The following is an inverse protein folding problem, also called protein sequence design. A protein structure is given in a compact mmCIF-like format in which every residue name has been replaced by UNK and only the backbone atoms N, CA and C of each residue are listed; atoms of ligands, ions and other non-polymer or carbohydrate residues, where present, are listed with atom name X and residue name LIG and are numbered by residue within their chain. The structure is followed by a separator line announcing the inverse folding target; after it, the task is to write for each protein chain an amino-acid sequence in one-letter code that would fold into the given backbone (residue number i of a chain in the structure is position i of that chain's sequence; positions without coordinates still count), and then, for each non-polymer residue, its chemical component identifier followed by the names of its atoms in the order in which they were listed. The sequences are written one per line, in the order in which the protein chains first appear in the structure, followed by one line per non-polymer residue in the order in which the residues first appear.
data_IF_002276703431
#
_entry.id   IF_002276703431
#
_cell.length_a   1.000
_cell.length_b   1.000
_cell.length_c   1.000
_cell.angle_alpha   90.00
_cell.angle_beta   90.00
_cell.angle_gamma   90.00
#
_symmetry.space_group_name_H-M   'P 1'
#
loop_
_entity.id
_entity.type
_entity.pdbx_description
1 polymer ?
#
# COMPACT_ATOMS: atom_id res chain seq x y z
N UNK A 1 -13.81 23.32 -1.56
CA UNK A 1 -14.03 22.06 -2.04
C UNK A 1 -12.64 21.18 -2.82
N UNK A 2 -11.51 20.49 -2.20
CA UNK A 2 -10.38 20.44 -2.79
C UNK A 2 -10.84 19.03 -3.84
N UNK A 3 -9.88 19.28 -4.81
CA UNK A 3 -10.10 18.00 -6.09
C UNK A 3 -8.58 17.60 -5.76
N UNK A 4 -9.00 16.41 -4.80
CA UNK A 4 -7.61 15.46 -4.68
C UNK A 4 -7.61 14.53 -6.37
N UNK A 5 -6.53 14.60 -6.56
CA UNK A 5 -5.60 13.52 -7.16
C UNK A 5 -5.74 12.59 -7.06
N UNK A 6 -6.00 11.95 -7.86
CA UNK A 6 -5.56 10.28 -7.69
C UNK A 6 -4.43 9.90 -7.11
N UNK A 7 -3.21 10.94 -8.20
CA UNK A 7 -2.04 10.36 -8.17
C UNK A 7 -1.63 10.72 -6.90
N UNK A 8 -2.50 11.93 -6.00
CA UNK A 8 -1.61 12.49 -4.70
C UNK A 8 -2.67 11.28 -4.02
N UNK A 9 -3.57 10.43 -3.73
CA UNK A 9 -3.94 9.42 -3.25
C UNK A 9 -3.24 8.50 -3.29
N UNK A 10 -2.88 7.82 -4.55
CA UNK A 10 -2.00 6.86 -4.64
C UNK A 10 -0.58 7.11 -4.20
N UNK A 11 0.10 8.43 -4.10
CA UNK A 11 1.20 8.77 -3.34
C UNK A 11 0.98 8.73 -1.72
N UNK A 12 -0.35 9.01 -1.18
CA UNK A 12 -0.79 8.99 0.30
C UNK A 12 -1.17 7.66 1.00
N UNK A 13 -0.71 6.63 0.15
CA UNK A 13 -1.56 5.25 0.92
C UNK A 13 0.11 5.09 1.57
N UNK A 14 1.68 4.95 1.34
CA UNK A 14 2.26 5.28 2.05
C UNK A 14 2.43 5.58 3.39
N UNK A 15 2.03 7.20 3.30
CA UNK A 15 2.17 7.61 4.62
C UNK A 15 1.11 7.87 5.68
N UNK A 16 -0.02 7.33 5.33
CA UNK A 16 -1.67 6.72 5.61
C UNK A 16 -1.48 5.45 6.42
N UNK A 17 -1.01 4.66 5.44
CA UNK A 17 -1.27 3.21 5.85
C UNK A 17 0.08 3.35 7.44
N UNK A 18 1.24 3.74 7.29
CA UNK A 18 1.74 4.27 8.74
C UNK A 18 0.92 4.95 9.58
N UNK A 19 0.52 5.59 9.26
CA UNK A 19 0.06 6.96 9.97
C UNK A 19 -1.11 6.10 11.61
N UNK A 20 -1.76 5.30 10.58
CA UNK A 20 -2.91 4.76 10.85
C UNK A 20 -2.36 3.08 12.22
N UNK A 21 -1.13 3.08 11.70
CA UNK A 21 -0.08 1.80 12.24
C UNK A 21 -0.20 1.73 13.77
N UNK A 22 0.25 2.97 14.36
CA UNK A 22 0.05 2.98 16.19
C UNK A 22 -1.24 2.78 16.49
N UNK A 23 -2.47 3.60 15.91
CA UNK A 23 -3.29 3.46 16.55
C UNK A 23 -4.31 2.22 16.30
N UNK A 24 -3.99 1.12 15.26
CA UNK A 24 -4.32 -0.02 15.12
C UNK A 24 -4.15 -1.04 16.32
N UNK A 25 -2.46 -1.08 16.15
CA UNK A 25 -1.73 -1.73 17.24
C UNK A 25 -2.25 -1.46 18.64
N UNK A 26 -2.37 0.06 19.17
CA UNK A 26 -3.08 0.14 20.46
C UNK A 26 -4.55 -0.22 20.30
N UNK A 27 -5.30 -0.28 19.58
CA UNK A 27 -6.64 -0.59 19.45
C UNK A 27 -6.27 -2.01 19.77
N UNK A 28 -5.83 -3.17 18.79
CA UNK A 28 -5.80 -4.66 18.72
C UNK A 28 -4.89 -5.35 19.52
N UNK A 29 -3.80 -4.38 20.06
CA UNK A 29 -3.04 -4.73 21.57
C UNK A 29 -1.97 -6.21 20.63
N UNK A 30 -1.69 -5.89 19.31
CA UNK A 30 -0.84 -6.82 18.97
C UNK A 30 0.16 -5.78 17.84
N UNK A 31 1.43 -6.28 17.29
CA UNK A 31 1.93 -5.74 16.50
C UNK A 31 1.51 -6.04 15.12
N UNK A 32 1.87 -4.73 14.12
CA UNK A 32 1.11 -4.78 13.06
C UNK A 32 2.48 -4.98 12.02
N UNK A 33 2.50 -5.66 10.88
CA UNK A 33 3.93 -4.95 9.96
C UNK A 33 3.18 -4.53 8.59
N UNK A 34 4.12 -2.94 8.62
CA UNK A 34 3.85 -2.43 7.84
C UNK A 34 4.48 -3.33 6.32
N UNK A 35 3.32 -3.54 5.31
CA UNK A 35 4.13 -4.24 4.23
C UNK A 35 3.79 -3.38 2.80
N UNK A 36 4.85 -3.69 1.98
CA UNK A 36 4.79 -3.34 0.83
C UNK A 36 4.66 -4.13 -0.65
N UNK A 37 3.95 -4.15 -1.64
CA UNK A 37 4.33 -4.90 -2.49
C UNK A 37 3.36 -4.56 -3.57
N UNK A 38 2.40 -5.24 -4.29
CA UNK A 38 1.43 -4.98 -5.30
C UNK A 38 0.17 -5.73 -5.34
N UNK A 39 -1.24 -5.54 -5.73
CA UNK A 39 -2.12 -6.35 -5.88
C UNK A 39 -2.50 -6.66 -6.95
N UNK A 40 -2.61 -8.10 -7.19
CA UNK A 40 -3.34 -8.73 -8.41
C UNK A 40 -4.93 -8.47 -8.80
N UNK A 41 -5.33 -8.26 -9.55
CA UNK A 41 -6.96 -7.93 -9.75
C UNK A 41 -7.14 -8.97 -11.10
N UNK A 42 -7.57 -9.76 -10.96
CA UNK A 42 -7.60 -11.09 -12.07
C UNK A 42 -5.96 -11.32 -12.44
N UNK A 43 -6.06 -11.72 -13.57
CA UNK A 43 -4.49 -11.50 -14.50
C UNK A 43 -3.69 -10.52 -14.34
N UNK A 44 -3.67 -9.62 -13.80
CA UNK A 44 -2.74 -7.94 -13.99
C UNK A 44 -2.64 -7.71 -12.70
N UNK A 45 -1.36 -7.63 -12.33
CA UNK A 45 -1.08 -7.10 -11.06
C UNK A 45 -1.28 -5.42 -11.44
N UNK A 46 -1.66 -4.97 -10.12
CA UNK A 46 -1.22 -3.27 -10.19
C UNK A 46 -0.74 -2.76 -8.95
N UNK A 47 0.19 -1.67 -9.27
CA UNK A 47 0.74 -0.98 -8.25
C UNK A 47 2.24 -1.92 -8.23
N UNK A 48 2.67 -2.34 -9.74
CA UNK A 48 4.12 -3.51 -9.52
C UNK A 48 5.25 -2.90 -9.66
N UNK A 49 6.21 -2.99 -9.66
CA UNK A 49 7.45 -2.86 -9.71
C UNK A 49 8.28 -3.86 -9.68
N UNK A 50 9.35 -4.20 -10.12
CA UNK A 50 9.85 -5.86 -9.84
C UNK A 50 10.74 -5.63 -9.02
N UNK A 51 11.42 -6.91 -8.47
CA UNK A 51 12.59 -6.70 -7.15
C UNK A 51 13.66 -6.21 -8.10
N UNK A 52 13.91 -6.27 -9.11
CA UNK A 52 15.02 -5.32 -9.85
C UNK A 52 15.01 -4.66 -9.94
N UNK A 53 13.84 -3.30 -10.03
CA UNK A 53 13.90 -2.00 -10.01
C UNK A 53 13.46 -1.48 -8.82
N UNK A 54 12.95 -2.26 -7.59
CA UNK A 54 13.12 -1.66 -6.11
C UNK A 54 14.74 -1.81 -6.00
N UNK A 55 15.43 -2.86 -6.44
CA UNK A 55 17.27 -2.69 -6.27
C UNK A 55 17.57 -1.47 -6.82
N UNK A 56 17.08 -1.46 -8.15
CA UNK A 56 18.17 0.02 -8.90
C UNK A 56 17.51 1.36 -8.22
N UNK A 57 16.19 1.01 -7.59
CA UNK A 57 15.86 2.37 -6.97
C UNK A 57 16.73 2.77 -5.34
N UNK A 58 17.09 1.35 -4.65
CA UNK A 58 17.70 1.81 -3.46
C UNK A 58 19.19 1.80 -4.15
N UNK A 59 19.62 1.72 -4.58
CA UNK A 59 21.31 1.75 -5.20
C UNK A 59 21.48 2.77 -5.40
N UNK A 60 20.08 3.29 -6.29
CA UNK A 60 20.31 5.16 -6.54
C UNK A 60 19.85 6.21 -5.73
N UNK A 61 19.30 5.21 -4.50
CA UNK A 61 18.38 6.39 -3.44
C UNK A 61 18.12 7.35 -3.71
N UNK A 62 17.02 7.03 -4.80
CA UNK A 62 15.90 7.54 -5.12
C UNK A 62 14.90 7.18 -6.38
N UNK A 63 13.71 7.90 -6.12
CA UNK A 63 12.61 6.61 -7.33
C UNK A 63 13.26 6.82 -8.66
N UNK A 64 12.67 6.10 -9.52
CA UNK A 64 13.27 5.44 -10.71
C UNK A 64 12.46 6.60 -12.02
N UNK A 65 11.04 6.90 -11.13
CA UNK A 65 9.91 7.52 -11.87
C UNK A 65 9.21 8.63 -10.77
N UNK A 66 8.82 9.89 -11.28
CA UNK A 66 8.09 10.29 -10.21
C UNK A 66 6.67 9.82 -9.51
N UNK A 67 5.94 8.82 -10.15
CA UNK A 67 5.54 8.15 -8.93
C UNK A 67 6.04 6.41 -8.70
N UNK A 68 5.52 6.00 -7.97
CA UNK A 68 6.21 4.75 -7.33
C UNK A 68 4.82 3.87 -7.27
N UNK A 69 5.13 2.97 -8.25
CA UNK A 69 4.16 1.35 -8.60
C UNK A 69 4.67 0.71 -7.69
N UNK A 70 4.02 0.81 -6.19
CA UNK A 70 4.39 -0.13 -5.05
C UNK A 70 2.53 0.31 -4.31
N UNK A 71 2.33 -0.42 -3.82
CA UNK A 71 1.46 -0.39 -2.24
C UNK A 71 1.35 -0.41 -1.49
N UNK A 72 0.19 0.00 0.05
CA UNK A 72 1.46 -0.27 1.29
C UNK A 72 0.00 -0.59 1.90
N UNK A 73 0.04 -1.68 2.86
CA UNK A 73 -1.02 -2.07 3.64
C UNK A 73 -0.51 -2.69 4.81
N UNK A 74 -1.20 -3.06 6.07
CA UNK A 74 -0.67 -3.66 7.27
C UNK A 74 -1.04 -5.02 7.52
N UNK A 75 -0.42 -5.81 7.92
CA UNK A 75 -0.69 -7.19 7.57
C UNK A 75 -0.24 -7.71 9.50
N UNK A 76 -1.63 -8.32 10.01
CA UNK A 76 -1.49 -9.31 11.39
C UNK A 76 -0.47 -10.08 11.26
N UNK A 77 0.00 -10.66 12.73
CA UNK A 77 0.53 -11.64 13.59
C UNK A 77 -0.22 -12.95 12.41
N UNK A 78 -1.48 -13.11 12.37
CA UNK A 78 -2.43 -14.10 11.86
C UNK A 78 -2.66 -13.76 10.60
N UNK A 79 -1.55 -13.10 9.40
CA UNK A 79 -1.74 -13.04 7.93
C UNK A 79 -2.73 -12.21 7.42
N UNK A 80 -4.20 -11.65 8.40
CA UNK A 80 -5.04 -10.58 7.77
C UNK A 80 -4.48 -9.81 7.68
N UNK A 81 -4.92 -9.03 6.08
CA UNK A 81 -4.25 -7.79 5.30
C UNK A 81 -5.70 -6.93 6.12
N UNK A 82 -4.92 -5.57 6.24
CA UNK A 82 -5.91 -4.50 6.54
C UNK A 82 -5.09 -3.30 5.92
N UNK A 83 -6.11 -3.32 4.93
CA UNK A 83 -5.80 -1.71 3.70
C UNK A 83 -6.94 -0.89 4.07
N UNK A 84 -6.47 0.21 4.39
CA UNK A 84 -7.10 1.28 4.35
C UNK A 84 -7.11 2.28 3.58
N UNK A 85 -6.48 1.92 2.64
CA UNK A 85 -6.61 2.92 1.23
C UNK A 85 -7.03 2.63 0.05
N UNK A 86 -6.55 1.00 -0.13
CA UNK A 86 -7.14 0.52 -1.70
C UNK A 86 -8.20 0.57 -2.17
N UNK A 87 -9.32 0.62 -1.17
CA UNK A 87 -10.30 0.78 -1.63
C UNK A 87 -10.88 2.15 -2.28
N UNK A 88 -10.16 3.15 -2.07
CA UNK A 88 -10.28 4.42 -2.00
C UNK A 88 -9.32 4.54 -3.37
N UNK A 89 -7.86 4.61 -3.29
CA UNK A 89 -7.26 4.54 -4.55
C UNK A 89 -7.89 3.62 -5.68
N UNK A 90 -8.72 2.59 -5.96
CA UNK A 90 -8.96 1.71 -6.70
C UNK A 90 -10.45 2.83 -7.16
N UNK A 91 -11.19 3.12 -6.24
CA UNK A 91 -12.40 4.29 -6.47
C UNK A 91 -11.99 5.36 -7.41
N UNK A 92 -11.14 5.69 -7.06
CA UNK A 92 -10.72 7.09 -7.71
C UNK A 92 -9.85 6.83 -9.40
N UNK A 93 -9.37 5.48 -9.38
CA UNK A 93 -8.71 4.97 -10.49
C UNK A 93 -9.66 4.96 -11.19
N UNK A 94 -11.05 4.05 -10.98
CA UNK A 94 -11.61 3.07 -12.04
C UNK A 94 -13.06 4.21 -11.75
N UNK A 95 -13.39 5.58 -11.30
CA UNK A 95 -13.84 6.64 -11.08
C UNK A 95 -15.59 5.95 -10.83
N UNK A 96 -15.07 4.78 -9.17
CA UNK A 96 -16.50 4.56 -8.92
C UNK A 96 -16.36 5.15 -7.40
N UNK A 97 -16.69 5.99 -6.93
CA UNK A 97 -17.04 6.95 -5.86
C UNK A 97 -17.21 6.05 -4.71
N UNK A 98 -19.03 5.06 -5.05
CA UNK A 98 -18.84 4.66 -4.16
C UNK A 98 -17.86 3.40 -3.25
N UNK A 99 -16.47 3.39 -4.04
CA UNK A 99 -15.17 2.69 -3.55
C UNK A 99 -14.64 3.40 -2.36
N UNK A 100 -14.70 4.80 -2.78
CA UNK A 100 -14.24 5.85 -1.54
C UNK A 100 -14.35 5.57 0.09
N UNK A 101 -13.09 5.20 0.81
CA UNK A 101 -13.19 5.27 2.08
C UNK A 101 -13.43 3.64 2.42
N UNK A 102 -13.87 2.88 1.73
CA UNK A 102 -14.01 1.68 2.08
C UNK A 102 -12.48 0.75 2.22
N UNK A 103 -12.69 0.19 3.45
CA UNK A 103 -11.03 -0.50 4.17
C UNK A 103 -11.55 -1.90 3.68
N UNK A 104 -10.60 -2.59 3.28
CA UNK A 104 -10.09 -4.20 3.39
C UNK A 104 -9.55 -4.45 4.21
N UNK A 105 -10.82 -5.63 5.06
CA UNK A 105 -9.90 -6.17 5.94
C UNK A 105 -10.34 -7.70 5.75
N UNK A 106 -9.16 -8.89 5.29
CA UNK A 106 -9.31 -10.49 5.21
C UNK A 106 -7.89 -11.22 5.12
N UNK A 107 -8.98 -12.22 5.61
CA UNK A 107 -7.32 -13.23 5.59
C UNK A 107 -7.52 -14.02 4.24
N UNK A 108 -5.82 -14.09 3.98
CA UNK A 108 -5.74 -14.40 2.59
C UNK A 108 -6.66 -15.73 1.95
N UNK A 109 -6.48 -16.27 2.78
CA UNK A 109 -7.43 -18.12 2.72
C UNK A 109 -8.96 -17.46 2.46
N UNK A 110 -9.36 -16.63 2.81
CA UNK A 110 -10.58 -16.32 2.35
C UNK A 110 -11.12 -15.21 1.45
N UNK A 111 -9.60 -15.07 0.50
CA UNK A 111 -10.13 -13.76 -0.64
C UNK A 111 -10.33 -15.18 -1.76
N UNK A 112 -11.69 -14.46 -2.10
CA UNK A 112 -12.28 -14.70 -3.50
C UNK A 112 -11.90 -14.20 -4.58
N UNK A 113 -12.39 -15.12 -5.85
CA UNK A 113 -12.27 -14.81 -6.67
C UNK A 113 -10.40 -14.56 -7.31
N UNK A 114 -10.21 -14.64 -8.31
CA UNK A 114 -8.73 -13.84 -8.68
C UNK A 114 -7.63 -12.31 -8.42
N UNK A 115 -8.26 -12.44 -6.50
CA UNK A 115 -8.05 -10.95 -5.80
C UNK A 115 -6.71 -11.84 -5.20
N UNK A 116 -5.70 -10.85 -5.00
CA UNK A 116 -4.34 -11.47 -3.80
C UNK A 116 -3.16 -10.28 -3.88
N UNK A 117 -2.83 -10.16 -2.45
CA UNK A 117 -1.68 -9.29 -2.43
C UNK A 117 -0.58 -9.96 -2.17
N UNK A 118 0.59 -9.22 -2.94
CA UNK A 118 1.63 -10.08 -3.04
C UNK A 118 2.83 -9.00 -2.38
N UNK A 119 3.45 -9.13 -0.97
CA UNK A 119 4.61 -8.53 -0.68
C UNK A 119 5.58 -8.86 -0.95
N UNK A 120 6.50 -7.92 -0.90
CA UNK A 120 7.86 -7.84 -1.51
C UNK A 120 8.79 -7.05 -0.65
N UNK A 121 8.36 -6.11 0.18
CA UNK A 121 9.03 -5.83 1.08
C UNK A 121 8.39 -5.23 2.69
N UNK A 122 9.17 -5.52 3.39
CA UNK A 122 8.35 -4.99 4.94
C UNK A 122 9.09 -3.99 5.40
N UNK A 123 8.21 -2.85 6.66
CA UNK A 123 8.20 -1.93 6.77
C UNK A 123 8.83 -0.66 5.78
N UNK A 124 8.87 0.18 7.08
CA UNK A 124 9.17 1.26 5.54
C UNK A 124 10.20 2.19 4.93
N UNK A 125 11.39 1.31 5.79
CA UNK A 125 12.77 2.16 5.24
C UNK A 125 13.18 1.79 4.19
N UNK A 126 12.64 0.78 3.27
CA UNK A 126 12.95 1.20 1.40
C UNK A 126 12.41 2.87 1.25
N UNK A 127 11.31 3.32 1.22
CA UNK A 127 10.61 4.44 1.28
C UNK A 127 11.74 5.54 1.30
N UNK A 128 12.13 5.54 3.10
CA UNK A 128 12.97 6.80 3.41
C UNK A 128 14.13 6.45 3.21
N UNK A 129 15.03 5.57 2.09
CA UNK A 129 15.98 5.69 1.53
C UNK A 129 16.24 5.85 0.12
N UNK A 130 14.85 6.27 -0.30
CA UNK A 130 14.49 6.36 -1.89
C UNK A 130 13.93 7.59 -1.69
N UNK A 131 14.21 8.36 -0.04
CA UNK A 131 13.33 9.66 -0.47
C UNK A 131 11.81 10.13 -0.57
N UNK A 132 11.52 8.70 -0.34
CA UNK A 132 9.65 9.18 -0.86
C UNK A 132 8.94 9.33 1.07
N UNK A 133 9.76 8.73 1.65
CA UNK A 133 9.13 9.01 2.75
C UNK A 133 10.09 10.23 3.56
N UNK A 134 9.59 11.20 3.89
CA UNK A 134 10.59 12.17 5.12
C UNK A 134 10.22 12.35 6.18
N UNK A 135 11.55 12.38 7.52
CA UNK A 135 10.74 12.63 8.72
C UNK A 135 10.38 13.82 8.56
N UNK A 136 9.57 14.34 9.13
CA UNK A 136 9.21 15.59 9.26
C UNK A 136 9.91 16.52 10.51
#
# INVERSE_FOLDING_TARGET
MGHFDAEKIAVQCFAFSGFVQDALEEVLDVPLTYTLGFVKLGNKPIFYTSMEGLKEMLDAGRPATATLNLHAWLTLPSDEIIDVTFGTTLGVLRNEPEMIGRIATIHPDDMVGEHSYHPQLLGDDFLRRIGVLVEL
#
